data_IF_496338168967
#
_entry.id   IF_496338168967
#
_cell.length_a   1.000
_cell.length_b   1.000
_cell.length_c   1.000
_cell.angle_alpha   90.00
_cell.angle_beta   90.00
_cell.angle_gamma   90.00
#
_symmetry.space_group_name_H-M   'P 1'
#
loop_
_entity.id
_entity.type
_entity.pdbx_description
1 polymer ?
#
# COMPACT_ATOMS: atom_id res chain seq x y z
N UNK A 1 31.13 42.48 -51.69
CA UNK A 1 30.78 41.97 -50.21
C UNK A 1 29.55 41.30 -49.92
N UNK A 2 29.76 40.10 -49.64
CA UNK A 2 28.43 39.15 -49.18
C UNK A 2 28.99 38.60 -47.94
N UNK A 3 28.76 39.05 -46.36
CA UNK A 3 28.71 38.70 -45.30
C UNK A 3 27.61 36.98 -45.37
N UNK A 4 28.44 36.32 -44.86
CA UNK A 4 27.98 34.94 -44.77
C UNK A 4 28.03 34.70 -43.12
N UNK A 5 26.53 34.62 -42.56
CA UNK A 5 26.18 34.60 -41.21
C UNK A 5 26.23 32.44 -41.37
N UNK A 6 27.05 32.60 -39.85
CA UNK A 6 27.03 30.64 -39.66
C UNK A 6 26.07 30.90 -38.37
N UNK A 7 25.18 30.00 -38.76
CA UNK A 7 24.13 29.90 -37.59
C UNK A 7 24.75 28.78 -36.92
N UNK A 8 25.45 29.24 -35.72
CA UNK A 8 25.91 27.74 -34.74
C UNK A 8 24.50 26.95 -33.99
N UNK A 9 24.44 26.58 -34.00
CA UNK A 9 23.65 25.61 -33.27
C UNK A 9 23.99 25.29 -32.11
N UNK A 10 22.81 26.01 -31.38
CA UNK A 10 23.10 24.90 -30.13
C UNK A 10 22.56 23.77 -30.02
N UNK A 11 23.36 22.73 -29.93
CA UNK A 11 22.72 21.23 -29.07
C UNK A 11 22.52 21.28 -27.60
N UNK A 12 21.81 21.60 -27.21
CA UNK A 12 21.01 21.48 -25.76
C UNK A 12 21.69 19.93 -25.30
N UNK A 13 22.39 19.90 -24.31
CA UNK A 13 22.62 18.39 -23.81
C UNK A 13 21.81 18.85 -22.75
N UNK A 14 20.32 17.91 -22.71
CA UNK A 14 19.87 17.82 -21.91
C UNK A 14 20.33 16.89 -20.94
N UNK A 15 21.80 17.17 -20.08
CA UNK A 15 22.00 16.47 -18.85
C UNK A 15 20.51 16.00 -17.87
N UNK A 16 20.14 15.00 -18.37
CA UNK A 16 19.36 14.35 -16.95
C UNK A 16 19.92 14.04 -16.08
N UNK A 17 20.14 15.32 -15.40
CA UNK A 17 20.60 15.24 -13.92
C UNK A 17 19.60 14.13 -12.94
N UNK A 18 19.76 12.73 -13.10
CA UNK A 18 19.41 11.85 -11.77
C UNK A 18 19.94 12.51 -10.47
N UNK A 19 18.84 13.09 -10.43
CA UNK A 19 19.16 13.03 -9.03
C UNK A 19 19.15 12.05 -7.69
N UNK A 20 20.05 11.58 -7.64
CA UNK A 20 20.47 10.15 -6.25
C UNK A 20 20.58 10.13 -4.82
N UNK A 21 19.10 10.88 -5.03
CA UNK A 21 18.78 10.88 -3.70
C UNK A 21 16.77 10.40 -3.84
N UNK A 22 16.54 9.61 -2.58
CA UNK A 22 15.57 8.92 -2.09
C UNK A 22 14.55 10.21 -1.89
N UNK A 23 13.23 9.60 -2.58
CA UNK A 23 12.18 10.85 -2.95
C UNK A 23 10.94 10.08 -2.57
N UNK A 24 10.12 10.95 -1.95
CA UNK A 24 8.42 10.42 -1.72
C UNK A 24 7.76 11.48 -3.02
N UNK A 25 6.77 10.99 -4.04
CA UNK A 25 6.28 11.90 -4.76
C UNK A 25 4.76 11.12 -4.91
N UNK A 26 3.76 11.93 -5.29
CA UNK A 26 2.22 11.32 -5.82
C UNK A 26 2.72 11.43 -7.05
N UNK A 27 2.02 10.60 -7.82
CA UNK A 27 1.83 9.83 -9.19
C UNK A 27 0.36 10.04 -9.44
N UNK A 28 -0.07 10.88 -10.34
CA UNK A 28 -1.61 10.95 -10.84
C UNK A 28 -1.59 10.42 -11.85
N UNK A 29 -2.76 10.03 -12.45
CA UNK A 29 -3.45 9.34 -13.85
C UNK A 29 -5.04 9.39 -13.83
N UNK A 30 -5.20 9.14 -14.71
CA UNK A 30 -6.44 8.84 -15.67
C UNK A 30 -6.84 7.34 -15.56
N UNK A 31 -7.82 7.40 -15.04
CA UNK A 31 -8.21 5.76 -15.03
C UNK A 31 -9.24 5.52 -15.91
N UNK A 32 -9.12 4.11 -15.96
CA UNK A 32 -10.30 3.59 -17.38
C UNK A 32 -11.49 3.51 -16.80
N UNK A 33 -11.43 3.67 -15.75
CA UNK A 33 -13.38 3.19 -14.86
C UNK A 33 -13.18 4.48 -14.13
N UNK A 34 -14.36 4.76 -13.58
CA UNK A 34 -14.91 5.64 -12.74
C UNK A 34 -15.47 4.51 -11.32
N UNK A 35 -14.20 5.23 -10.35
CA UNK A 35 -13.96 4.23 -9.21
C UNK A 35 -15.65 4.20 -8.42
N UNK A 36 -16.08 3.31 -7.63
CA UNK A 36 -16.83 3.11 -6.84
C UNK A 36 -17.12 4.24 -5.79
N UNK A 37 -18.61 4.25 -5.67
CA UNK A 37 -18.94 5.30 -4.40
C UNK A 37 -18.51 5.06 -3.26
N UNK A 38 -17.96 5.95 -2.53
CA UNK A 38 -17.17 5.55 -1.12
C UNK A 38 -18.58 5.58 0.07
N UNK A 39 -18.32 3.95 0.68
CA UNK A 39 -19.15 3.61 2.08
C UNK A 39 -18.32 3.44 2.96
N UNK A 40 -18.70 4.28 3.99
CA UNK A 40 -18.30 3.85 5.85
C UNK A 40 -19.15 3.66 5.92
N UNK A 41 -18.71 2.05 6.45
CA UNK A 41 -19.16 0.96 7.19
C UNK A 41 -19.57 1.87 8.99
N UNK A 42 -20.91 1.99 9.01
CA UNK A 42 -21.48 2.29 9.88
C UNK A 42 -22.05 3.98 10.08
N UNK A 43 -21.21 4.49 9.14
CA UNK A 43 -21.74 6.27 8.33
C UNK A 43 -22.53 6.50 7.09
N UNK A 44 -23.45 7.53 7.56
CA UNK A 44 -24.65 7.78 6.72
C UNK A 44 -23.88 8.27 6.02
N UNK A 45 -24.35 8.33 4.38
CA UNK A 45 -23.85 8.76 3.33
C UNK A 45 -24.00 10.67 3.44
N UNK A 46 -24.80 10.75 4.42
CA UNK A 46 -24.71 12.52 4.41
C UNK A 46 -23.98 12.85 5.57
N UNK A 47 -23.31 12.29 6.11
CA UNK A 47 -22.03 12.67 7.08
C UNK A 47 -20.59 12.83 6.30
N UNK A 48 -20.63 12.14 4.84
CA UNK A 48 -19.33 12.44 4.17
C UNK A 48 -18.64 13.23 3.97
N UNK A 49 -19.85 14.43 3.28
CA UNK A 49 -18.72 15.49 3.14
C UNK A 49 -18.30 16.21 4.55
N UNK A 50 -19.10 16.36 5.64
CA UNK A 50 -18.70 16.41 6.84
C UNK A 50 -17.16 15.98 7.30
N UNK A 51 -16.91 14.20 7.32
CA UNK A 51 -16.10 13.40 7.22
C UNK A 51 -14.53 14.11 6.69
N UNK A 52 -15.33 14.44 5.17
CA UNK A 52 -13.82 14.78 4.17
C UNK A 52 -13.64 16.40 4.01
N UNK A 53 -14.37 17.07 4.78
CA UNK A 53 -13.81 18.90 5.25
C UNK A 53 -13.40 18.73 6.45
N UNK A 54 -13.09 17.51 7.33
CA UNK A 54 -12.93 17.68 8.64
C UNK A 54 -11.33 16.63 8.61
N UNK A 55 -11.04 16.16 7.72
CA UNK A 55 -9.78 15.04 7.29
C UNK A 55 -9.64 15.92 6.71
N UNK A 56 -9.50 16.87 5.56
CA UNK A 56 -8.88 18.01 4.54
C UNK A 56 -7.91 18.83 5.14
N UNK A 57 -8.92 19.31 6.76
CA UNK A 57 -8.23 20.27 7.52
C UNK A 57 -7.67 20.09 8.37
N UNK A 58 -7.14 18.81 8.66
CA UNK A 58 -5.99 17.96 9.90
C UNK A 58 -5.06 17.30 8.92
N UNK A 59 -3.88 17.17 9.50
CA UNK A 59 -2.99 16.23 9.62
C UNK A 59 -3.77 15.12 9.59
N UNK A 60 -3.01 14.08 8.98
CA UNK A 60 -3.12 12.52 8.63
C UNK A 60 -3.48 11.95 10.13
N UNK A 61 -2.40 12.21 11.07
CA UNK A 61 -2.29 11.90 12.19
C UNK A 61 -3.49 11.74 13.43
N UNK A 62 -3.98 13.58 13.14
CA UNK A 62 -5.31 13.77 13.86
C UNK A 62 -6.00 13.48 13.51
N UNK A 63 -6.50 13.11 11.88
CA UNK A 63 -7.61 12.40 11.65
C UNK A 63 -8.13 10.76 12.14
N UNK A 64 -6.42 10.42 12.31
CA UNK A 64 -6.12 8.65 12.49
C UNK A 64 -6.60 8.99 14.42
N UNK A 65 -6.22 10.04 15.29
CA UNK A 65 -6.32 9.53 16.49
C UNK A 65 -8.00 10.30 16.71
N UNK A 66 -8.73 11.15 15.94
CA UNK A 66 -10.13 11.00 15.95
C UNK A 66 -10.86 10.52 15.45
N UNK A 67 -10.50 9.36 14.62
CA UNK A 67 -11.33 7.92 13.96
C UNK A 67 -10.89 6.81 15.15
N UNK A 68 -9.76 7.17 15.92
CA UNK A 68 -9.67 5.75 16.74
C UNK A 68 -10.56 6.16 18.34
N UNK A 69 -10.73 7.93 18.45
CA UNK A 69 -11.78 7.86 20.07
C UNK A 69 -12.77 8.20 19.93
N UNK A 70 -13.58 7.88 18.43
CA UNK A 70 -14.74 7.53 18.07
C UNK A 70 -14.25 5.71 17.67
N UNK A 71 -13.82 5.43 18.20
CA UNK A 71 -13.57 3.21 18.11
C UNK A 71 -14.87 2.39 18.44
N UNK A 72 -15.40 2.77 19.31
CA UNK A 72 -16.59 2.08 19.60
C UNK A 72 -18.15 2.12 18.46
N UNK A 73 -17.73 3.16 17.68
CA UNK A 73 -18.86 3.41 16.39
C UNK A 73 -18.36 2.15 15.70
N UNK A 74 -16.96 1.04 14.80
CA UNK A 74 -16.52 0.59 14.86
C UNK A 74 -16.25 -0.67 15.68
N UNK A 75 -16.79 -0.74 17.28
CA UNK A 75 -16.79 -2.04 17.85
C UNK A 75 -15.41 -1.82 18.30
N UNK A 76 -14.23 -0.81 18.38
CA UNK A 76 -13.33 -1.12 19.39
C UNK A 76 -13.68 -0.74 21.05
N UNK A 77 -12.77 -1.64 21.87
CA UNK A 77 -13.06 -1.41 23.25
C UNK A 77 -12.47 -0.67 23.33
N UNK A 78 -12.72 0.27 24.29
CA UNK A 78 -11.85 2.03 24.90
C UNK A 78 -10.37 1.57 25.10
N UNK A 79 -10.18 0.37 25.92
CA UNK A 79 -8.74 0.10 26.15
C UNK A 79 -7.95 -0.08 24.84
N UNK A 80 -8.31 -0.52 24.10
CA UNK A 80 -7.68 -1.46 22.98
C UNK A 80 -8.02 -0.12 22.06
N UNK A 81 -8.91 1.23 21.65
CA UNK A 81 -8.78 2.43 21.26
C UNK A 81 -8.05 3.42 21.64
N UNK A 82 -7.64 3.14 22.84
CA UNK A 82 -6.46 4.16 23.59
C UNK A 82 -4.88 3.44 23.30
N UNK A 83 -4.94 1.91 23.22
CA UNK A 83 -3.58 1.53 23.16
C UNK A 83 -3.54 1.75 21.30
N UNK A 84 -4.16 1.97 20.31
CA UNK A 84 -4.16 1.82 19.07
C UNK A 84 -3.51 3.74 19.17
N UNK A 85 -4.41 4.77 19.84
CA UNK A 85 -3.66 6.06 19.70
C UNK A 85 -2.83 5.90 20.17
N UNK A 86 -1.82 5.15 21.20
CA UNK A 86 -0.34 5.32 21.47
C UNK A 86 0.53 4.74 20.59
N UNK A 87 0.19 3.81 20.05
CA UNK A 87 0.87 3.16 18.93
C UNK A 87 1.08 4.20 17.83
N UNK A 88 -0.27 4.96 17.57
CA UNK A 88 -0.28 5.67 16.23
C UNK A 88 0.44 7.02 16.39
N UNK A 89 0.56 7.38 17.56
CA UNK A 89 1.20 8.71 18.05
C UNK A 89 2.69 8.39 18.13
N UNK A 90 3.16 7.36 19.13
CA UNK A 90 4.11 7.11 18.86
C UNK A 90 4.98 6.70 17.38
N UNK A 91 4.22 5.89 16.53
CA UNK A 91 4.41 5.83 14.84
C UNK A 91 4.75 7.46 14.11
N UNK A 92 4.13 8.31 14.27
CA UNK A 92 3.72 9.37 13.77
C UNK A 92 5.01 10.33 14.31
N UNK A 93 5.80 10.31 15.34
CA UNK A 93 6.46 11.18 16.29
C UNK A 93 7.68 10.86 15.39
N UNK A 94 7.94 9.71 14.24
CA UNK A 94 9.21 9.53 13.99
C UNK A 94 9.14 9.65 12.84
N UNK A 95 7.86 9.76 12.03
CA UNK A 95 7.85 9.99 10.78
C UNK A 95 7.49 11.28 10.63
N UNK A 96 7.27 12.55 11.14
CA UNK A 96 7.11 13.77 11.33
C UNK A 96 8.91 14.10 11.89
N UNK A 97 9.74 13.11 11.79
CA UNK A 97 11.01 13.43 11.57
C UNK A 97 11.54 13.27 10.50
N UNK A 98 11.17 12.88 10.04
CA UNK A 98 11.78 12.48 8.56
C UNK A 98 11.96 13.40 7.26
N UNK A 99 13.20 13.62 7.05
CA UNK A 99 13.08 14.93 5.83
C UNK A 99 12.99 14.24 4.48
N UNK A 100 12.30 12.89 4.57
CA UNK A 100 12.03 12.21 3.08
C UNK A 100 10.58 12.23 3.14
N UNK A 101 10.01 11.81 4.65
CA UNK A 101 8.51 11.67 4.78
C UNK A 101 7.41 12.76 5.38
N UNK A 102 7.93 13.82 5.82
CA UNK A 102 7.52 14.68 7.00
C UNK A 102 6.77 15.88 6.25
N UNK A 103 6.89 16.22 4.92
CA UNK A 103 6.46 16.95 4.05
C UNK A 103 5.70 16.54 2.96
N UNK A 104 5.49 15.30 2.80
CA UNK A 104 4.43 14.40 1.84
C UNK A 104 3.21 15.01 2.14
N UNK A 105 2.22 15.05 0.95
CA UNK A 105 0.99 15.39 1.67
C UNK A 105 0.34 13.91 1.45
N UNK A 106 -0.77 13.67 2.28
CA UNK A 106 -1.34 12.58 2.99
C UNK A 106 -2.38 12.40 1.73
N UNK A 107 -2.58 10.97 1.34
CA UNK A 107 -3.55 10.24 0.42
C UNK A 107 -4.49 10.14 0.75
N UNK A 108 -4.78 10.16 2.64
CA UNK A 108 -6.25 9.79 2.82
C UNK A 108 -7.17 10.57 2.37
N UNK A 109 -7.25 11.98 2.34
CA UNK A 109 -8.14 12.99 1.94
C UNK A 109 -8.62 12.38 0.48
N UNK A 110 -7.61 11.83 -0.70
CA UNK A 110 -8.35 11.47 -1.66
C UNK A 110 -9.04 10.19 -1.51
N UNK A 111 -9.10 9.12 -0.20
CA UNK A 111 -9.43 7.76 -0.34
C UNK A 111 -11.02 8.22 0.34
N UNK A 112 -11.22 9.70 0.85
CA UNK A 112 -12.47 9.55 1.17
C UNK A 112 -13.22 11.03 0.29
N UNK A 113 -12.23 11.49 -0.93
CA UNK A 113 -13.23 12.21 -1.31
C UNK A 113 -13.70 11.40 -2.37
N UNK A 114 -15.04 11.77 -3.38
CA UNK A 114 -15.29 11.92 -4.17
C UNK A 114 -14.64 12.02 -5.40
N UNK A 115 -14.61 10.91 -5.54
CA UNK A 115 -13.24 10.64 -7.20
C UNK A 115 -13.42 10.92 -7.78
N UNK A 116 -13.22 12.38 -8.48
CA UNK A 116 -13.71 12.76 -9.46
C UNK A 116 -13.23 11.56 -11.09
N UNK A 117 -14.57 10.96 -11.62
CA UNK A 117 -14.37 10.52 -12.71
C UNK A 117 -13.12 9.96 -13.22
N UNK A 118 -12.37 8.62 -13.29
CA UNK A 118 -10.94 8.85 -13.42
C UNK A 118 -9.68 9.31 -13.42
N UNK A 119 -9.59 9.58 -11.68
CA UNK A 119 -8.66 9.88 -11.60
C UNK A 119 -7.98 8.87 -10.45
N UNK A 120 -6.76 8.29 -10.59
CA UNK A 120 -5.83 7.94 -9.94
C UNK A 120 -5.29 8.31 -8.97
N UNK A 121 -4.40 8.16 -7.95
CA UNK A 121 -3.41 8.42 -7.44
C UNK A 121 -2.83 7.43 -6.36
N UNK A 122 -0.83 7.30 -6.78
CA UNK A 122 -0.66 6.76 -5.80
C UNK A 122 0.44 7.39 -4.87
N UNK A 123 1.00 7.26 -3.48
CA UNK A 123 2.07 7.38 -3.37
C UNK A 123 3.42 6.73 -3.56
N UNK A 124 4.31 7.13 -4.30
CA UNK A 124 5.38 6.32 -4.67
C UNK A 124 6.67 6.80 -3.86
N UNK A 125 7.23 5.77 -3.24
CA UNK A 125 8.56 5.98 -2.84
C UNK A 125 9.67 5.47 -3.64
N UNK A 126 10.52 6.41 -4.09
CA UNK A 126 11.81 6.18 -5.21
C UNK A 126 13.22 6.13 -4.65
N UNK A 127 14.05 4.91 -4.57
CA UNK A 127 15.28 4.99 -3.82
C UNK A 127 16.18 5.40 -4.40
N UNK A 128 17.16 5.92 -3.91
CA UNK A 128 18.02 6.97 -4.26
C UNK A 128 19.01 6.47 -5.91
N UNK A 129 19.06 5.10 -6.26
CA UNK A 129 19.52 5.22 -7.56
C UNK A 129 18.58 3.65 -7.92
N UNK A 130 17.84 4.81 -8.72
CA UNK A 130 16.70 3.38 -10.10
C UNK A 130 18.36 2.76 -11.40
N UNK A 131 17.89 1.50 -11.09
CA UNK A 131 19.01 0.76 -12.21
C UNK A 131 17.59 -0.29 -12.88
N UNK A 132 17.52 -0.80 -14.18
CA UNK A 132 16.85 -2.10 -14.63
C UNK A 132 16.95 -3.41 -13.57
N UNK A 133 17.81 -3.25 -12.18
CA UNK A 133 17.56 -4.35 -11.88
C UNK A 133 16.52 -4.01 -10.78
N UNK A 134 15.97 -2.25 -10.06
CA UNK A 134 15.35 -1.83 -9.20
C UNK A 134 14.08 -2.85 -9.08
N UNK A 135 13.79 -3.26 -8.26
CA UNK A 135 12.97 -4.05 -8.10
C UNK A 135 11.94 -2.92 -7.55
N UNK A 136 10.29 -3.80 -7.60
CA UNK A 136 8.84 -3.09 -7.42
C UNK A 136 8.37 -3.53 -6.25
N UNK A 137 7.41 -2.83 -5.49
CA UNK A 137 6.49 -3.30 -4.98
C UNK A 137 5.36 -2.22 -4.80
N UNK A 138 4.16 -2.74 -4.74
CA UNK A 138 3.30 -2.95 -4.73
C UNK A 138 1.93 -3.04 -3.47
N UNK A 139 1.77 -1.80 -2.56
CA UNK A 139 1.17 -2.10 -1.42
C UNK A 139 -0.10 -1.82 -1.36
N UNK A 140 -1.27 -2.23 -1.12
CA UNK A 140 -2.65 -2.12 -0.95
C UNK A 140 -2.89 -2.03 0.57
N UNK A 141 -3.26 -1.05 0.73
CA UNK A 141 -3.90 -0.74 2.35
C UNK A 141 -4.93 -1.15 2.85
N UNK A 142 -5.29 -1.22 4.03
CA UNK A 142 -5.98 -1.93 4.86
C UNK A 142 -7.23 -0.88 4.72
N UNK A 143 -8.23 -1.20 5.74
CA UNK A 143 -9.62 -0.24 6.01
C UNK A 143 -8.96 1.07 6.55
N UNK A 144 -9.81 2.26 5.98
CA UNK A 144 -9.44 3.38 6.49
C UNK A 144 -8.69 4.44 5.51
N UNK A 145 -8.16 3.71 4.65
CA UNK A 145 -7.49 4.32 3.37
C UNK A 145 -5.69 4.38 3.23
N UNK A 146 -5.43 5.27 2.42
CA UNK A 146 -3.81 4.91 2.57
C UNK A 146 -3.27 6.15 2.98
N UNK A 147 -2.91 5.84 4.19
CA UNK A 147 -1.74 6.14 4.91
C UNK A 147 -0.68 6.57 4.57
N UNK A 148 -0.05 7.62 5.13
CA UNK A 148 1.75 8.16 4.40
C UNK A 148 2.59 6.86 5.78
N UNK A 149 2.29 6.47 6.38
CA UNK A 149 2.73 5.45 7.51
C UNK A 149 3.30 4.05 6.95
N UNK A 150 2.09 3.98 5.67
CA UNK A 150 2.54 2.50 4.98
C UNK A 150 3.92 2.74 3.86
N UNK A 151 3.91 3.49 3.19
CA UNK A 151 5.03 3.51 2.43
C UNK A 151 6.52 4.32 3.17
N UNK A 152 6.33 4.78 4.39
CA UNK A 152 7.35 4.93 5.07
C UNK A 152 7.67 3.72 5.59
N UNK A 153 6.80 2.99 6.30
CA UNK A 153 7.16 1.35 6.75
C UNK A 153 7.88 0.72 6.14
N UNK A 154 7.28 0.69 4.53
CA UNK A 154 8.04 -0.68 3.47
C UNK A 154 9.41 -0.06 3.38
N UNK A 155 9.72 1.77 2.95
CA UNK A 155 10.62 2.33 2.84
C UNK A 155 11.74 1.83 4.12
N UNK A 156 11.44 1.34 5.16
CA UNK A 156 12.17 1.11 5.88
C UNK A 156 13.05 -1.02 5.92
N UNK A 157 11.96 -1.55 5.32
CA UNK A 157 12.67 -2.79 4.36
C UNK A 157 12.99 -2.84 3.57
N UNK A 158 11.90 -2.01 2.55
CA UNK A 158 12.52 -2.27 1.02
C UNK A 158 13.27 -1.14 0.60
N UNK A 159 14.64 -0.55 1.18
CA UNK A 159 15.06 0.87 1.08
C UNK A 159 15.36 1.09 -0.53
N UNK A 160 15.87 -0.11 -1.11
CA UNK A 160 15.95 -0.41 -2.80
C UNK A 160 15.34 -0.61 -3.50
N UNK A 161 13.81 -0.42 -3.27
CA UNK A 161 12.83 -0.91 -4.21
C UNK A 161 11.90 0.80 -4.43
N UNK A 162 11.61 0.58 -5.56
CA UNK A 162 10.01 1.62 -5.58
C UNK A 162 9.26 0.59 -4.93
N UNK A 163 7.93 1.70 -4.44
CA UNK A 163 7.39 0.92 -3.51
C UNK A 163 5.64 1.98 -3.95
N UNK A 164 5.28 1.48 -4.62
CA UNK A 164 4.22 2.20 -4.94
C UNK A 164 2.92 1.64 -4.31
N UNK A 165 2.33 2.99 -3.43
CA UNK A 165 0.82 2.91 -2.91
C UNK A 165 -0.21 3.68 -3.33
N UNK A 166 -1.41 2.11 -4.32
CA UNK A 166 -1.95 3.21 -4.92
C UNK A 166 -3.13 3.64 -3.97
N UNK A 167 -3.68 5.15 -3.60
CA UNK A 167 -5.18 5.29 -3.14
C UNK A 167 -6.53 4.99 -3.78
N UNK A 168 -7.26 3.62 -3.24
CA UNK A 168 -8.54 3.44 -4.17
C UNK A 168 -9.42 3.62 -3.49
N UNK A 169 -9.74 4.50 -2.31
CA UNK A 169 -10.71 4.11 -1.44
C UNK A 169 -10.68 3.87 0.18
N UNK A 170 -11.56 3.31 1.15
CA UNK A 170 -11.57 2.86 2.17
C UNK A 170 -11.60 1.40 2.78
N UNK A 171 -12.10 0.50 1.60
CA UNK A 171 -12.05 -0.93 1.44
C UNK A 171 -11.16 -1.59 0.25
N UNK A 172 -11.15 -3.09 0.84
CA UNK A 172 -10.52 -4.14 -0.15
C UNK A 172 -12.00 -4.35 -1.43
N UNK A 173 -13.52 -3.46 -1.55
CA UNK A 173 -14.19 -3.92 -2.36
C UNK A 173 -13.97 -2.59 -3.56
N UNK A 174 -12.84 -1.70 -3.42
CA UNK A 174 -12.84 -0.47 -3.88
C UNK A 174 -11.85 -0.59 -4.67
N UNK A 175 -10.81 -1.88 -4.92
CA UNK A 175 -9.59 -2.51 -5.58
C UNK A 175 -10.31 -2.78 -6.81
N UNK A 176 -9.90 -2.41 -7.72
CA UNK A 176 -9.92 -3.32 -9.17
C UNK A 176 -8.55 -3.41 -9.46
N UNK A 177 -8.08 -4.96 -10.42
CA UNK A 177 -7.06 -4.99 -11.05
C UNK A 177 -6.53 -3.99 -12.10
N UNK A 178 -7.45 -3.60 -12.73
CA UNK A 178 -6.87 -2.43 -13.90
C UNK A 178 -6.49 -0.99 -13.10
N UNK A 179 -6.67 -0.50 -12.37
CA UNK A 179 -6.43 0.40 -11.32
C UNK A 179 -5.14 0.42 -10.59
N UNK A 180 -4.78 -1.49 -9.84
CA UNK A 180 -3.68 -1.60 -9.79
C UNK A 180 -2.53 -1.87 -11.04
N UNK A 181 -2.71 -1.87 -11.60
CA UNK A 181 -2.37 -2.23 -13.01
C UNK A 181 -1.77 -0.66 -13.78
N UNK A 182 -2.67 0.38 -13.45
CA UNK A 182 -2.58 1.68 -14.29
C UNK A 182 -1.60 2.69 -13.30
N UNK A 183 -1.85 2.61 -11.89
CA UNK A 183 -0.96 2.79 -11.03
C UNK A 183 0.20 2.42 -11.31
N UNK A 184 0.83 1.00 -11.51
CA UNK A 184 2.17 0.55 -11.62
C UNK A 184 2.72 1.25 -13.37
N UNK A 185 1.62 1.31 -14.32
CA UNK A 185 1.90 1.98 -14.95
C UNK A 185 2.75 3.44 -15.47
N UNK A 186 1.45 4.22 -14.85
CA UNK A 186 1.92 5.36 -14.37
C UNK A 186 3.32 5.69 -13.68
N UNK A 187 3.26 4.75 -12.53
CA UNK A 187 4.72 4.99 -11.93
C UNK A 187 5.75 5.06 -13.06
N UNK A 188 5.91 3.87 -14.15
CA UNK A 188 6.73 3.38 -14.82
C UNK A 188 6.90 5.22 -15.57
N UNK A 189 5.39 5.43 -16.33
CA UNK A 189 6.08 6.43 -17.30
C UNK A 189 6.33 7.33 -16.16
N UNK A 190 5.89 7.58 -15.04
CA UNK A 190 6.72 9.15 -14.14
C UNK A 190 8.25 9.16 -14.09
N UNK A 191 8.65 7.61 -13.96
CA UNK A 191 9.78 7.51 -13.73
C UNK A 191 11.21 6.92 -14.90
N UNK A 192 10.51 7.34 -16.18
CA UNK A 192 11.31 7.04 -17.07
C UNK A 192 11.85 5.41 -17.05
N UNK A 193 11.44 4.76 -16.65
CA UNK A 193 11.65 3.13 -16.28
C UNK A 193 10.93 1.95 -16.63
N UNK A 194 11.58 1.34 -17.22
CA UNK A 194 10.99 -0.08 -17.49
C UNK A 194 10.54 -0.91 -15.96
N UNK A 195 9.34 -1.18 -15.47
CA UNK A 195 9.07 -1.89 -14.23
C UNK A 195 9.34 -3.71 -14.39
N UNK A 196 10.10 -4.22 -13.77
CA UNK A 196 9.86 -5.75 -13.63
C UNK A 196 8.74 -5.51 -12.88
N UNK A 197 8.04 -7.26 -12.79
CA UNK A 197 7.06 -7.54 -12.08
C UNK A 197 7.25 -7.11 -10.82
N UNK A 198 5.91 -6.91 -10.22
CA UNK A 198 6.10 -6.32 -8.76
C UNK A 198 6.02 -7.21 -7.61
N UNK A 199 6.36 -6.93 -6.63
CA UNK A 199 5.43 -7.74 -5.37
C UNK A 199 4.39 -7.10 -4.98
N UNK A 200 3.42 -7.36 -4.74
CA UNK A 200 2.23 -7.77 -4.63
C UNK A 200 1.60 -7.68 -2.89
N UNK A 201 1.99 -6.84 -1.83
CA UNK A 201 1.96 -6.98 -0.92
C UNK A 201 0.35 -6.07 -0.30
N UNK A 202 -0.42 -6.99 0.06
CA UNK A 202 -2.06 -6.16 0.77
C UNK A 202 -1.63 -6.41 2.69
N UNK A 203 -2.58 -5.18 2.97
CA UNK A 203 -2.67 -5.10 4.47
C UNK A 203 -4.49 -5.16 4.57
N UNK A 204 -4.81 -6.16 5.74
CA UNK A 204 -5.86 -6.63 6.08
C UNK A 204 -6.99 -6.72 4.93
N UNK A 205 -7.81 -5.35 4.68
CA UNK A 205 -8.84 -5.27 3.63
C UNK A 205 -7.74 -5.33 2.47
N UNK A 206 -6.75 -4.86 2.17
CA UNK A 206 -5.98 -4.81 1.32
C UNK A 206 -5.54 -6.09 0.59
N UNK A 207 -5.55 -7.21 2.16
CA UNK A 207 -4.90 -8.30 1.85
C UNK A 207 -6.19 -9.00 0.81
N UNK A 208 -6.89 -9.02 1.19
CA UNK A 208 -8.32 -9.44 0.46
C UNK A 208 -8.61 -9.37 -0.56
N UNK A 209 -8.12 -7.80 -1.10
CA UNK A 209 -7.52 -7.04 -2.47
C UNK A 209 -6.53 -7.57 -3.31
N UNK A 210 -5.55 -7.75 -2.14
CA UNK A 210 -4.23 -8.42 -2.94
C UNK A 210 -4.75 -9.48 -3.78
N UNK A 211 -5.14 -10.21 -2.54
CA UNK A 211 -5.68 -11.93 -2.86
C UNK A 211 -6.47 -11.63 -4.46
N UNK A 212 -7.83 -10.95 -4.74
CA UNK A 212 -8.16 -10.96 -5.73
C UNK A 212 -7.99 -10.48 -7.16
N UNK A 213 -6.52 -9.62 -6.95
CA UNK A 213 -6.08 -8.71 -7.99
C UNK A 213 -5.38 -9.87 -8.39
N UNK A 214 -4.40 -10.85 -7.29
CA UNK A 214 -3.06 -11.60 -7.86
C UNK A 214 -4.00 -12.86 -8.56
N UNK A 215 -5.32 -13.39 -8.42
CA UNK A 215 -6.02 -14.31 -8.93
C UNK A 215 -6.26 -14.37 -10.30
N UNK A 216 -6.92 -12.69 -10.75
CA UNK A 216 -7.03 -12.11 -11.81
C UNK A 216 -5.80 -11.96 -12.60
N UNK A 217 -5.10 -11.64 -12.33
CA UNK A 217 -3.23 -11.43 -13.22
C UNK A 217 -2.32 -12.02 -12.52
N UNK A 218 -1.97 -13.31 -12.45
CA UNK A 218 -0.89 -13.68 -11.79
C UNK A 218 0.54 -13.31 -12.36
N UNK A 219 0.31 -13.10 -13.50
CA UNK A 219 1.54 -12.61 -14.59
C UNK A 219 2.20 -11.53 -14.35
N UNK A 220 1.27 -10.95 -13.87
CA UNK A 220 1.52 -9.13 -13.73
C UNK A 220 2.74 -9.06 -12.49
N UNK A 221 2.68 -10.17 -11.76
CA UNK A 221 3.16 -10.10 -10.04
C UNK A 221 4.40 -11.41 -9.96
N UNK A 222 5.23 -10.81 -9.28
CA UNK A 222 6.36 -11.71 -8.82
C UNK A 222 6.14 -13.22 -7.61
N UNK A 223 4.86 -12.51 -6.93
CA UNK A 223 4.18 -13.25 -5.86
C UNK A 223 3.85 -12.14 -5.01
N UNK A 224 2.83 -12.87 -4.07
CA UNK A 224 1.70 -11.97 -3.34
C UNK A 224 2.12 -12.27 -1.33
N UNK A 225 2.19 -11.23 -0.73
CA UNK A 225 2.19 -11.13 0.34
C UNK A 225 1.02 -10.30 1.09
N UNK A 226 0.54 -11.51 1.68
CA UNK A 226 -0.84 -11.18 2.88
C UNK A 226 -0.76 -10.92 4.40
N UNK A 227 -0.53 -9.72 4.41
CA UNK A 227 -0.77 -9.33 6.13
C UNK A 227 -2.03 -8.90 6.64
N UNK A 228 -1.98 -9.67 7.89
CA UNK A 228 -3.50 -9.27 8.69
C UNK A 228 -4.57 -9.50 7.88
N UNK A 229 -4.37 -10.85 7.23
CA UNK A 229 -6.10 -11.60 6.72
C UNK A 229 -5.29 -12.94 6.14
N UNK A 230 -6.64 -13.75 5.55
CA UNK A 230 -6.40 -14.84 4.74
C UNK A 230 -6.89 -14.66 3.48
N UNK A 231 -6.77 -16.18 3.06
CA UNK A 231 -7.38 -16.38 1.61
C UNK A 231 -8.99 -15.80 1.56
N UNK A 232 -9.37 -14.90 0.77
CA UNK A 232 -11.48 -14.90 0.56
C UNK A 232 -11.73 -16.06 0.13
N UNK A 233 -12.89 -16.37 0.46
CA UNK A 233 -13.32 -17.74 0.28
C UNK A 233 -13.86 -17.64 -1.61
N UNK A 234 -14.20 -16.31 -2.18
CA UNK A 234 -14.68 -15.97 -3.58
C UNK A 234 -13.41 -16.33 -4.30
N UNK A 235 -12.18 -16.68 -3.98
CA UNK A 235 -11.04 -16.87 -4.73
C UNK A 235 -10.62 -17.99 -4.54
N UNK A 236 -10.84 -19.17 -3.33
CA UNK A 236 -10.25 -20.24 -2.85
C UNK A 236 -10.12 -21.41 -3.86
N UNK A 237 -11.16 -21.50 -4.54
CA UNK A 237 -10.80 -22.13 -5.79
C UNK A 237 -9.84 -21.89 -7.18
N UNK A 238 -9.31 -20.17 -7.07
CA UNK A 238 -8.61 -19.72 -8.58
C UNK A 238 -7.01 -20.14 -7.84
N UNK A 239 -6.56 -21.23 -7.32
CA UNK A 239 -5.18 -20.56 -7.05
C UNK A 239 -4.43 -22.04 -7.75
N UNK A 240 -3.76 -21.85 -8.18
CA UNK A 240 -2.62 -22.74 -8.44
C UNK A 240 -1.31 -22.85 -8.14
N UNK A 241 -0.40 -23.98 -8.96
CA UNK A 241 0.43 -24.45 -8.26
C UNK A 241 1.59 -23.45 -9.03
N UNK A 242 1.77 -22.47 -9.83
CA UNK A 242 3.03 -21.89 -9.94
C UNK A 242 2.78 -20.60 -9.38
N UNK A 243 1.78 -20.25 -8.35
CA UNK A 243 1.81 -19.12 -7.42
C UNK A 243 2.21 -19.06 -6.30
N UNK A 244 2.66 -18.04 -6.57
CA UNK A 244 3.83 -17.71 -4.92
C UNK A 244 2.83 -16.93 -3.57
N UNK A 245 2.58 -17.59 -2.62
CA UNK A 245 1.96 -16.73 -1.86
C UNK A 245 2.79 -16.72 -0.43
N UNK A 246 2.74 -15.51 0.35
CA UNK A 246 3.15 -15.14 1.84
C UNK A 246 2.13 -14.81 2.76
N UNK A 247 1.73 -15.10 3.85
CA UNK A 247 0.93 -14.73 4.75
C UNK A 247 1.71 -14.38 5.82
N UNK A 248 1.86 -13.30 6.28
CA UNK A 248 2.46 -13.03 7.60
C UNK A 248 0.47 -12.52 8.51
N UNK A 249 0.17 -13.01 9.56
CA UNK A 249 -0.42 -12.60 10.73
C UNK A 249 0.05 -12.65 12.40
N UNK A 250 -1.10 -11.81 12.91
CA UNK A 250 -0.51 -11.53 14.31
C UNK A 250 -1.36 -13.33 14.68
N UNK A 251 -0.66 -13.58 15.89
CA UNK A 251 -1.30 -15.09 16.58
C UNK A 251 -2.59 -14.88 17.46
N UNK A 252 -2.71 -13.54 17.99
CA UNK A 252 -4.04 -13.44 18.61
C UNK A 252 -5.25 -12.97 17.68
N UNK A 253 -5.09 -12.50 16.20
CA UNK A 253 -5.84 -12.61 15.36
C UNK A 253 -7.10 -13.72 15.25
N UNK A 254 -8.47 -13.88 15.75
CA UNK A 254 -9.42 -14.82 15.82
C UNK A 254 -9.06 -15.93 15.18
N UNK A 255 -9.02 -15.77 13.69
CA UNK A 255 -9.04 -16.77 13.24
C UNK A 255 -7.81 -17.04 12.71
N UNK A 256 -6.71 -17.22 13.52
CA UNK A 256 -5.46 -17.48 14.20
C UNK A 256 -5.74 -18.72 14.93
N UNK A 257 -6.20 -17.71 15.98
CA UNK A 257 -6.26 -18.25 17.45
C UNK A 257 -7.47 -19.62 17.57
N UNK A 258 -8.22 -19.59 16.74
CA UNK A 258 -9.30 -21.07 16.26
C UNK A 258 -8.62 -22.05 15.08
N UNK A 259 -7.53 -22.09 15.30
CA UNK A 259 -7.28 -22.61 13.99
C UNK A 259 -7.33 -22.83 12.56
N UNK A 260 -8.42 -22.05 12.45
CA UNK A 260 -9.19 -21.63 11.04
C UNK A 260 -8.10 -21.54 9.87
N UNK A 261 -6.95 -20.89 10.18
CA UNK A 261 -6.14 -19.88 9.54
C UNK A 261 -5.28 -21.17 9.26
N UNK A 262 -5.03 -21.93 10.43
CA UNK A 262 -3.75 -23.01 10.06
C UNK A 262 -4.56 -24.39 8.91
N UNK A 263 -5.75 -24.23 9.35
CA UNK A 263 -6.08 -25.25 8.16
C UNK A 263 -6.49 -24.97 6.93
N UNK A 264 -6.89 -23.56 6.93
CA UNK A 264 -6.94 -22.90 5.24
C UNK A 264 -5.35 -23.05 5.00
N UNK A 265 -4.18 -22.90 5.81
CA UNK A 265 -2.60 -22.75 4.54
C UNK A 265 -2.55 -24.10 4.52
N UNK A 266 -2.69 -25.19 5.18
CA UNK A 266 -3.03 -26.94 4.84
C UNK A 266 -3.52 -26.78 3.33
N UNK A 267 -5.46 -26.51 3.55
CA UNK A 267 -5.60 -26.79 2.12
C UNK A 267 -5.01 -25.84 1.05
N UNK A 268 -4.35 -24.63 1.15
CA UNK A 268 -3.33 -24.08 -0.27
C UNK A 268 -2.39 -24.69 -0.29
N UNK A 269 -1.37 -25.50 0.27
CA UNK A 269 -0.45 -26.10 0.09
C UNK A 269 -0.69 -27.03 -0.72
N UNK A 270 -1.60 -27.45 -0.89
CA UNK A 270 -2.17 -28.53 -1.85
C UNK A 270 -2.39 -28.34 -3.18
N UNK A 271 -2.57 -27.11 -2.94
CA UNK A 271 -2.89 -26.41 -4.34
C UNK A 271 -1.55 -25.97 -5.05
N UNK A 272 -0.95 -24.71 -4.13
CA UNK A 272 -0.13 -24.02 -4.66
C UNK A 272 1.74 -24.33 -3.64
N UNK A 273 2.23 -24.23 -4.78
CA UNK A 273 3.91 -25.09 -4.69
C UNK A 273 4.71 -23.85 -3.89
N UNK A 274 4.39 -22.60 -3.73
CA UNK A 274 5.49 -22.20 -3.06
C UNK A 274 4.45 -21.08 -1.95
N UNK A 275 4.09 -21.61 -1.18
CA UNK A 275 3.27 -21.46 0.08
C UNK A 275 4.23 -21.25 1.38
N UNK A 276 4.19 -19.99 1.80
CA UNK A 276 4.73 -19.84 3.21
C UNK A 276 4.00 -19.09 3.82
N UNK A 277 3.78 -19.20 5.46
CA UNK A 277 3.00 -18.17 6.10
C UNK A 277 3.99 -18.25 7.50
N UNK A 278 3.57 -16.98 9.01
CA UNK A 278 4.08 -17.04 9.57
C UNK A 278 3.03 -16.32 10.35
N UNK A 279 3.10 -16.85 12.09
CA UNK A 279 2.21 -16.00 12.97
C UNK A 279 3.48 -15.22 13.89
N UNK A 280 2.95 -13.84 13.83
CA UNK A 280 3.80 -13.03 15.26
C UNK A 280 3.42 -13.20 16.21
N UNK A 281 4.41 -14.23 17.01
CA UNK A 281 3.86 -14.62 18.42
C UNK A 281 3.49 -13.30 19.56
N UNK A 282 2.22 -13.15 20.31
CA UNK A 282 1.50 -12.32 20.93
C UNK A 282 1.28 -10.96 20.52
N UNK A 283 1.13 -11.32 18.97
CA UNK A 283 0.96 -9.77 18.14
C UNK A 283 -0.99 -9.98 17.61
N UNK A 284 -1.46 -9.21 17.71
CA UNK A 284 -2.80 -8.97 17.16
C UNK A 284 -2.61 -8.25 15.57
N UNK A 285 -3.95 -7.60 15.34
CA UNK A 285 -4.46 -7.60 13.85
C UNK A 285 -3.04 -6.02 13.61
N UNK A 286 -2.52 -5.51 14.54
CA UNK A 286 -1.89 -4.32 14.58
C UNK A 286 -0.24 -4.32 14.49
N UNK A 287 -0.15 -5.77 14.11
CA UNK A 287 1.65 -6.13 14.34
C UNK A 287 2.65 -4.81 13.83
N UNK A 288 2.33 -4.55 12.69
CA UNK A 288 2.99 -3.59 11.87
C UNK A 288 3.44 -2.45 13.00
N UNK A 289 2.70 -1.83 13.81
CA UNK A 289 2.82 -0.89 14.45
C UNK A 289 3.38 -1.38 15.79
N UNK A 290 3.30 -2.78 16.59
CA UNK A 290 2.95 -3.35 17.36
C UNK A 290 4.36 -3.93 17.80
N UNK A 291 5.03 -4.76 16.28
CA UNK A 291 5.58 -5.61 16.56
C UNK A 291 6.52 -5.38 15.21
N UNK A 292 7.04 -3.91 15.32
CA UNK A 292 7.84 -3.84 13.84
C UNK A 292 8.98 -4.67 13.65
N UNK A 293 10.04 -5.14 14.72
CA UNK A 293 11.05 -5.84 14.30
C UNK A 293 10.38 -6.65 13.94
N UNK A 294 9.77 -7.65 13.94
CA UNK A 294 9.83 -8.88 13.78
C UNK A 294 8.91 -9.01 12.49
N UNK A 295 8.12 -8.12 12.14
CA UNK A 295 7.05 -7.93 10.78
C UNK A 295 8.46 -7.41 9.82
N UNK A 296 9.58 -6.54 10.15
CA UNK A 296 10.21 -5.64 9.64
C UNK A 296 11.58 -7.26 8.76
N UNK A 297 11.67 -7.80 9.89
CA UNK A 297 12.18 -9.40 9.64
C UNK A 297 11.36 -10.14 8.91
N UNK A 298 10.48 -10.87 9.09
CA UNK A 298 10.03 -11.24 8.16
C UNK A 298 9.69 -11.27 6.82
N UNK A 299 9.18 -10.18 6.76
CA UNK A 299 9.12 -9.67 5.50
C UNK A 299 10.77 -9.29 4.28
N UNK A 300 11.84 -9.15 5.12
CA UNK A 300 13.04 -9.12 4.95
C UNK A 300 13.71 -10.47 4.54
N UNK A 301 13.24 -11.60 4.90
CA UNK A 301 13.72 -12.51 4.91
C UNK A 301 12.76 -13.38 3.34
N UNK A 302 11.76 -12.86 3.37
CA UNK A 302 10.92 -12.81 2.12
C UNK A 302 11.17 -12.12 0.85
N UNK A 303 11.81 -11.06 0.98
CA UNK A 303 12.43 -10.80 -0.30
C UNK A 303 14.23 -11.33 -0.68
N UNK A 304 14.79 -12.22 0.10
CA UNK A 304 15.62 -12.80 -0.31
C UNK A 304 15.26 -14.00 -1.43
N UNK A 305 16.47 -13.68 -2.46
CA UNK A 305 16.34 -14.68 -3.23
C UNK A 305 16.31 -15.83 -2.93
#
# INVERSE_FOLDING_TARGET
>A
MRCRFHVIGFVWLACTIYCNAQQVIQVRWQTSRAAPPISLAGVSPEWLPFIRAGVANVSEETAIATGLSQGHMIGLQKEESSRLQGLFADYYRGLRKSALFGEVPSALTYCLSERKPQQGLATVYVPARLSKETKYVVFLHGYGGSLLAYPHYLASVFSNHVIVCPAYGISAAEISTDYVAEAVKATAQRLSVALPKPLLIGLSAGGFGACRVYVRAPQAFRGIVVLGAYSPEDVAGKWTREMTMRFLVGSKESYVASGSFKQQMQGLKAKVQSLEWKAIPGADHFFLLSHQQATRSALAEWERP
#
